data_IF_050697575640
#
_entry.id   IF_050697575640
#
_cell.length_a   1.000
_cell.length_b   1.000
_cell.length_c   1.000
_cell.angle_alpha   90.00
_cell.angle_beta   90.00
_cell.angle_gamma   90.00
#
_symmetry.space_group_name_H-M   'P 1'
#
loop_
_entity.id
_entity.type
_entity.pdbx_description
1 polymer ?
#
# COMPACT_ATOMS: atom_id res chain seq x y z
N UNK A 1 7.65 3.23 28.38
CA UNK A 1 6.82 3.89 28.01
C UNK A 1 8.27 4.31 26.83
N UNK A 2 7.24 4.30 25.59
CA UNK A 2 8.43 4.32 23.88
C UNK A 2 8.51 6.23 24.30
N UNK A 3 9.28 6.62 23.53
CA UNK A 3 9.76 8.03 23.70
C UNK A 3 8.71 8.50 22.51
N UNK A 4 8.84 9.87 22.82
CA UNK A 4 7.80 10.54 21.16
C UNK A 4 8.73 10.45 19.76
N UNK A 5 10.22 9.98 19.88
CA UNK A 5 11.33 9.80 18.78
C UNK A 5 10.94 8.69 18.67
N UNK A 6 10.89 7.76 19.51
CA UNK A 6 10.87 6.17 19.41
C UNK A 6 9.27 6.15 18.16
N UNK A 7 8.30 6.62 18.61
CA UNK A 7 7.05 6.38 17.71
C UNK A 7 7.11 7.36 16.68
N UNK A 8 7.80 8.36 16.58
CA UNK A 8 8.05 8.61 15.19
C UNK A 8 8.92 8.24 13.70
N UNK A 9 10.05 7.51 14.54
CA UNK A 9 10.64 6.39 13.63
C UNK A 9 10.20 5.24 13.25
N UNK A 10 9.15 4.44 14.14
CA UNK A 10 8.02 3.53 13.73
C UNK A 10 7.08 3.96 12.80
N UNK A 11 6.47 5.33 12.86
CA UNK A 11 5.73 5.66 11.70
C UNK A 11 6.49 5.88 10.40
N UNK A 12 7.91 6.46 10.64
CA UNK A 12 8.68 6.58 9.10
C UNK A 12 8.77 5.45 8.52
N UNK A 13 9.28 3.92 9.33
CA UNK A 13 9.70 3.32 9.18
C UNK A 13 8.47 2.20 8.30
N UNK A 14 7.15 2.65 8.93
CA UNK A 14 5.88 2.04 8.44
C UNK A 14 5.09 2.43 7.48
N UNK A 15 5.49 3.72 6.79
CA UNK A 15 5.80 4.78 5.66
C UNK A 15 6.12 4.18 4.37
N UNK A 16 7.37 4.10 4.67
CA UNK A 16 8.80 3.69 3.68
C UNK A 16 8.37 1.96 3.44
N UNK A 17 7.66 1.29 4.10
CA UNK A 17 7.58 -0.25 4.06
C UNK A 17 5.95 -0.27 2.77
N UNK A 18 5.29 0.79 3.66
CA UNK A 18 4.25 0.71 2.74
C UNK A 18 4.56 1.32 1.23
N UNK A 19 5.06 2.29 1.19
CA UNK A 19 5.72 3.08 -0.37
C UNK A 19 6.45 1.96 -1.37
N UNK A 20 7.40 1.23 -0.98
CA UNK A 20 7.77 0.06 -1.70
C UNK A 20 7.24 -0.74 -1.97
N UNK A 21 5.93 -1.47 -1.09
CA UNK A 21 5.20 -2.47 -1.83
C UNK A 21 4.10 -1.67 -2.69
N UNK A 22 3.77 -0.34 -2.61
CA UNK A 22 3.08 0.18 -3.72
C UNK A 22 3.78 0.72 -4.91
N UNK A 23 5.06 0.35 -5.00
CA UNK A 23 5.86 0.95 -5.71
C UNK A 23 6.33 -0.44 -6.64
N UNK A 24 5.92 -1.40 -5.71
CA UNK A 24 6.27 -2.98 -6.41
C UNK A 24 4.88 -3.16 -6.91
N UNK A 25 3.99 -3.05 -6.64
CA UNK A 25 2.83 -3.05 -6.66
C UNK A 25 2.12 -2.43 -8.52
N UNK A 26 2.23 -1.69 -8.22
CA UNK A 26 2.38 -0.22 -9.53
C UNK A 26 3.07 -1.04 -10.69
N UNK A 27 4.26 -1.11 -10.49
CA UNK A 27 5.59 -1.75 -11.60
C UNK A 27 4.62 -3.14 -12.08
N UNK A 28 4.34 -4.32 -11.25
CA UNK A 28 3.40 -5.28 -12.05
C UNK A 28 2.25 -4.98 -12.76
N UNK A 29 1.96 -4.03 -12.10
CA UNK A 29 0.21 -3.41 -12.53
C UNK A 29 0.99 -3.13 -13.95
N UNK A 30 1.87 -2.57 -14.53
CA UNK A 30 2.16 -1.57 -15.45
C UNK A 30 2.88 -2.53 -16.57
N UNK A 31 4.21 -3.11 -16.13
CA UNK A 31 5.15 -3.88 -17.09
C UNK A 31 4.18 -5.48 -17.36
N UNK A 32 3.55 -5.90 -16.24
CA UNK A 32 2.86 -7.56 -16.31
C UNK A 32 1.85 -7.76 -15.66
N UNK A 33 0.20 -6.71 -16.16
CA UNK A 33 -0.94 -6.45 -15.77
C UNK A 33 -1.49 -8.07 -15.42
N UNK A 34 -1.04 -9.11 -16.20
CA UNK A 34 -1.79 -10.26 -16.32
C UNK A 34 -0.85 -11.08 -15.14
N UNK A 35 -0.06 -10.67 -14.37
CA UNK A 35 0.80 -11.22 -13.36
C UNK A 35 -0.38 -11.38 -12.41
N UNK A 36 -1.32 -12.22 -12.28
CA UNK A 36 -2.60 -11.93 -11.68
C UNK A 36 -1.78 -12.16 -9.70
N UNK A 37 -1.31 -13.29 -9.66
CA UNK A 37 -0.72 -13.87 -8.45
C UNK A 37 0.32 -12.95 -7.77
N UNK A 38 0.61 -12.28 -8.65
CA UNK A 38 2.20 -11.17 -8.18
C UNK A 38 1.16 -9.87 -7.99
N UNK A 39 0.33 -9.72 -8.57
CA UNK A 39 -0.53 -8.80 -7.93
C UNK A 39 -0.99 -8.55 -6.60
N UNK A 40 -1.68 -10.21 -6.74
CA UNK A 40 -2.62 -10.67 -5.52
C UNK A 40 -1.24 -11.14 -4.08
N UNK A 41 -0.05 -11.07 -4.51
CA UNK A 41 0.53 -11.25 -2.97
C UNK A 41 1.18 -10.13 -2.67
N UNK A 42 1.72 -8.70 -3.62
CA UNK A 42 2.11 -7.87 -3.23
C UNK A 42 0.98 -7.10 -2.63
N UNK A 43 -0.38 -7.05 -3.54
CA UNK A 43 -1.51 -6.16 -2.98
C UNK A 43 -1.75 -6.58 -1.17
N UNK A 44 -1.65 -7.63 -1.11
CA UNK A 44 -2.18 -8.50 0.48
C UNK A 44 -1.10 -8.13 1.43
N UNK A 45 0.16 -7.49 0.85
CA UNK A 45 1.50 -7.82 1.49
C UNK A 45 1.30 -5.72 1.68
N UNK A 46 1.21 -4.93 0.98
CA UNK A 46 0.73 -3.37 0.75
C UNK A 46 -0.33 -3.19 1.85
N UNK A 47 -1.63 -3.70 1.39
CA UNK A 47 -2.63 -4.15 2.58
C UNK A 47 -2.54 -4.29 3.95
N UNK A 48 -1.65 -5.24 4.23
CA UNK A 48 -1.62 -5.45 5.48
C UNK A 48 0.15 -4.27 6.15
N UNK A 49 0.23 -3.58 5.23
CA UNK A 49 1.39 -2.55 5.84
C UNK A 49 0.93 -1.21 5.77
N UNK A 50 -0.14 -1.11 4.96
CA UNK A 50 -1.25 0.36 5.10
C UNK A 50 -2.37 -0.31 6.29
N UNK A 51 -2.62 -1.13 6.65
CA UNK A 51 -3.34 -1.26 7.90
C UNK A 51 -2.48 -1.52 9.52
N UNK A 52 -1.11 -1.55 9.43
CA UNK A 52 -0.14 -1.38 10.39
C UNK A 52 0.37 -0.17 10.36
N UNK A 53 0.26 0.95 9.35
CA UNK A 53 0.84 2.22 9.50
C UNK A 53 -0.76 2.58 9.87
N UNK A 54 -1.35 2.60 9.80
CA UNK A 54 -3.14 2.99 10.23
C UNK A 54 -2.90 3.16 11.85
N UNK A 55 -3.10 1.88 12.25
CA UNK A 55 -2.96 1.18 13.72
C UNK A 55 -1.75 2.35 14.45
N UNK A 56 -0.51 2.84 14.04
CA UNK A 56 0.64 3.34 15.03
C UNK A 56 0.22 4.58 14.66
N UNK A 57 -0.61 5.44 13.56
CA UNK A 57 -0.99 6.53 13.19
C UNK A 57 -1.82 6.98 14.23
N UNK A 58 -2.94 6.20 14.76
CA UNK A 58 -4.34 6.37 15.86
C UNK A 58 -5.45 6.62 14.86
N UNK A 59 -5.18 6.09 13.60
CA UNK A 59 -6.31 6.20 13.02
C UNK A 59 -7.22 5.45 12.77
N UNK A 60 -8.33 5.36 12.21
CA UNK A 60 -9.55 4.61 12.43
C UNK A 60 -9.10 3.50 11.36
N UNK A 61 -9.65 2.41 11.77
CA UNK A 61 -9.09 1.50 11.21
C UNK A 61 -10.92 0.97 10.37
N UNK A 62 -11.06 1.95 8.89
CA UNK A 62 -12.13 1.61 8.34
C UNK A 62 -12.20 0.24 7.32
N UNK A 63 -13.02 -0.14 6.70
CA UNK A 63 -13.17 -1.50 5.92
C UNK A 63 -12.47 -1.36 4.25
N UNK A 64 -12.44 -0.04 3.97
CA UNK A 64 -11.74 0.53 2.70
C UNK A 64 -10.77 0.70 3.04
N UNK A 65 -10.16 1.00 3.72
CA UNK A 65 -8.36 0.94 4.76
C UNK A 65 -7.74 -0.21 4.59
N UNK A 66 -8.49 -1.77 4.46
CA UNK A 66 -8.07 -3.21 4.24
C UNK A 66 -7.38 -3.24 2.69
N UNK A 67 -8.21 -2.77 1.75
CA UNK A 67 -7.94 -2.67 0.52
C UNK A 67 -7.58 -1.42 -0.35
N UNK A 68 -5.95 -1.11 0.12
CA UNK A 68 -5.51 -0.42 -0.96
C UNK A 68 -4.89 -0.34 -1.98
N UNK A 69 -4.61 -1.55 -1.79
CA UNK A 69 -4.42 -2.36 -3.44
C UNK A 69 -5.53 -2.41 -4.11
N UNK A 70 -6.98 -2.33 -4.17
CA UNK A 70 -7.62 -2.18 -4.68
C UNK A 70 -7.81 -0.84 -5.15
N UNK A 71 -8.05 0.26 -4.64
CA UNK A 71 -7.68 1.69 -4.70
C UNK A 71 -6.60 1.67 -5.57
N UNK A 72 -5.27 1.42 -5.31
CA UNK A 72 -4.07 1.98 -6.37
C UNK A 72 -4.04 1.18 -7.70
N UNK A 73 -4.66 -0.23 -7.62
CA UNK A 73 -5.43 -1.09 -8.66
C UNK A 73 -5.72 0.07 -9.91
N UNK A 74 -7.38 0.08 -9.22
CA UNK A 74 -8.58 0.99 -9.63
C UNK A 74 -7.54 2.12 -10.58
N UNK A 75 -7.16 3.09 -9.78
CA UNK A 75 -6.39 4.34 -10.19
C UNK A 75 -5.26 4.06 -11.30
N UNK A 76 -4.10 2.98 -11.25
CA UNK A 76 -3.28 2.39 -12.37
C UNK A 76 -4.14 2.14 -13.70
N UNK A 77 -4.99 1.55 -13.22
CA UNK A 77 -6.21 1.11 -14.82
C UNK A 77 -6.68 2.50 -15.31
N UNK A 78 -6.94 3.63 -14.58
CA UNK A 78 -7.80 4.40 -14.99
C UNK A 78 -6.34 5.18 -15.86
N UNK A 79 -6.03 5.63 -14.91
CA UNK A 79 -4.07 5.93 -15.86
C UNK A 79 -3.48 5.81 -16.92
N UNK A 80 -3.80 4.17 -17.18
CA UNK A 80 -3.73 3.50 -18.41
C UNK A 80 -4.52 4.06 -19.58
N UNK A 81 -6.04 4.20 -19.03
CA UNK A 81 -6.84 4.23 -19.98
C UNK A 81 -6.89 5.69 -20.42
N UNK A 82 -6.75 7.03 -19.86
CA UNK A 82 -6.49 8.37 -19.86
C UNK A 82 -5.31 8.51 -21.01
N UNK A 83 -3.77 7.50 -20.50
CA UNK A 83 -3.04 7.82 -21.49
C UNK A 83 -3.02 7.22 -22.99
N UNK A 84 -3.76 6.38 -23.09
CA UNK A 84 -4.14 5.60 -24.57
C UNK A 84 -5.08 6.18 -25.45
#
# INVERSE_FOLDING_TARGET
>A
MTSPQDEQDEITRAEQDYERLRAAYLKIAQEEPGHEVGLAMVGADMDRAHAHLQRIAGLPMLPFTHESSTVVRREAERAARENA
#
